data_IF_101911525233
#
_entry.id   IF_101911525233
#
_cell.length_a   1.000
_cell.length_b   1.000
_cell.length_c   1.000
_cell.angle_alpha   90.00
_cell.angle_beta   90.00
_cell.angle_gamma   90.00
#
_symmetry.space_group_name_H-M   'P 1'
#
loop_
_entity.id
_entity.type
_entity.pdbx_description
1 polymer ?
#
# COMPACT_ATOMS: atom_id res chain seq x y z
N UNK A 1 77.46 -7.63 34.88
CA UNK A 1 77.88 -8.69 33.39
C UNK A 1 77.40 -9.82 33.94
N UNK A 2 76.64 -9.97 33.48
CA UNK A 2 75.35 -10.94 32.60
C UNK A 2 76.56 -11.99 32.40
N UNK A 3 75.74 -13.36 32.59
CA UNK A 3 75.55 -14.87 32.51
C UNK A 3 74.17 -15.30 31.51
N UNK A 4 74.87 -15.35 30.27
CA UNK A 4 73.65 -16.41 29.35
C UNK A 4 73.75 -17.78 29.72
N UNK A 5 72.51 -18.28 29.45
CA UNK A 5 72.45 -19.55 29.42
C UNK A 5 71.59 -19.83 28.18
N UNK A 6 72.13 -20.89 27.64
CA UNK A 6 71.21 -21.18 26.44
C UNK A 6 70.04 -22.09 26.40
N UNK A 7 68.97 -22.10 25.57
CA UNK A 7 67.87 -23.03 24.91
C UNK A 7 68.16 -24.15 24.86
N UNK A 8 66.94 -24.72 25.57
CA UNK A 8 66.47 -26.05 24.73
C UNK A 8 65.04 -26.24 24.76
N UNK A 9 64.63 -26.30 23.25
CA UNK A 9 62.97 -26.53 23.29
C UNK A 9 62.30 -27.94 23.53
N UNK A 10 61.09 -27.63 24.00
CA UNK A 10 60.35 -28.93 24.00
C UNK A 10 58.62 -28.66 23.45
N UNK A 11 58.34 -29.43 22.44
CA UNK A 11 57.09 -29.21 21.83
C UNK A 11 55.94 -29.54 23.42
N UNK A 12 54.77 -28.96 23.10
CA UNK A 12 53.54 -29.19 24.00
C UNK A 12 52.44 -29.26 23.38
N UNK A 13 51.76 -30.30 23.24
CA UNK A 13 50.53 -30.47 22.39
C UNK A 13 49.38 -29.54 22.65
N UNK A 14 48.65 -29.16 21.52
CA UNK A 14 47.45 -28.35 21.18
C UNK A 14 46.53 -28.89 22.59
N UNK A 15 45.97 -27.98 23.32
CA UNK A 15 44.74 -27.88 23.99
C UNK A 15 43.66 -26.94 23.18
N UNK A 16 43.10 -27.79 22.95
CA UNK A 16 41.08 -27.07 22.17
C UNK A 16 40.72 -26.44 23.25
N UNK A 17 40.28 -24.91 22.80
CA UNK A 17 39.61 -24.40 23.73
C UNK A 17 37.91 -24.38 23.05
N UNK A 18 36.45 -24.91 23.78
CA UNK A 18 35.78 -24.62 24.49
C UNK A 18 35.23 -23.29 23.63
N UNK A 19 33.62 -24.13 22.93
CA UNK A 19 32.31 -23.43 22.72
C UNK A 19 32.70 -21.67 22.46
N UNK A 20 32.43 -21.56 20.99
CA UNK A 20 31.71 -20.06 20.44
C UNK A 20 30.38 -20.44 20.45
N UNK A 21 29.57 -19.22 21.80
CA UNK A 21 28.27 -18.26 21.67
C UNK A 21 27.68 -18.32 20.53
N UNK A 22 27.08 -18.54 20.23
CA UNK A 22 25.35 -17.89 19.44
C UNK A 22 25.57 -16.35 19.73
N UNK A 23 26.14 -15.88 18.71
CA UNK A 23 26.31 -14.42 18.59
C UNK A 23 24.48 -13.68 19.19
N UNK A 24 24.56 -12.95 20.20
CA UNK A 24 23.56 -12.54 20.60
C UNK A 24 23.35 -11.00 20.58
N UNK A 25 23.63 -10.65 18.72
CA UNK A 25 23.69 -9.37 18.32
C UNK A 25 23.51 -9.01 17.11
N UNK A 26 22.50 -9.74 16.24
CA UNK A 26 22.18 -9.56 14.81
C UNK A 26 21.12 -8.40 15.42
N UNK A 27 20.84 -7.20 14.46
CA UNK A 27 19.57 -6.34 14.88
C UNK A 27 18.30 -7.17 14.35
N UNK A 28 17.58 -7.35 15.19
CA UNK A 28 16.30 -7.93 15.33
C UNK A 28 15.09 -7.57 14.15
N UNK A 29 15.10 -8.09 12.86
CA UNK A 29 14.50 -7.82 11.90
C UNK A 29 13.25 -8.77 12.00
N UNK A 30 12.07 -8.18 11.71
CA UNK A 30 10.53 -9.08 11.80
C UNK A 30 11.19 -10.12 10.30
N UNK A 31 10.26 -11.44 10.59
CA UNK A 31 10.55 -12.81 10.22
C UNK A 31 10.24 -12.09 8.28
N UNK A 32 9.44 -11.72 8.26
CA UNK A 32 8.58 -11.22 6.87
C UNK A 32 9.83 -9.87 6.22
N UNK A 33 10.58 -9.47 6.81
CA UNK A 33 11.22 -8.32 6.36
C UNK A 33 12.79 -8.78 6.28
N UNK A 34 13.72 -8.33 5.12
CA UNK A 34 14.79 -7.74 4.89
C UNK A 34 15.76 -7.02 4.76
N UNK A 35 16.89 -7.07 4.52
CA UNK A 35 17.77 -5.69 5.03
C UNK A 35 17.53 -5.30 2.97
N UNK A 36 17.29 -3.92 3.23
CA UNK A 36 17.22 -3.26 1.62
C UNK A 36 18.25 -3.66 0.45
N UNK A 37 18.53 -3.76 -0.40
CA UNK A 37 19.25 -3.96 -1.40
C UNK A 37 20.10 -2.73 -1.40
N UNK A 38 21.32 -2.66 -1.87
CA UNK A 38 22.19 -1.63 -1.87
C UNK A 38 21.51 -0.89 -2.99
N UNK A 39 20.84 -1.32 -3.70
CA UNK A 39 20.22 -0.42 -5.08
C UNK A 39 19.60 0.53 -4.89
N UNK A 40 18.56 0.31 -3.52
CA UNK A 40 17.20 0.68 -3.33
C UNK A 40 17.22 2.20 -2.19
N UNK A 41 18.87 1.90 -1.77
CA UNK A 41 19.81 2.81 -0.19
C UNK A 41 19.28 4.44 -1.04
N UNK A 42 19.25 4.19 -1.67
CA UNK A 42 19.66 5.96 -2.46
C UNK A 42 18.16 6.47 -2.24
N UNK A 43 17.43 5.58 -2.76
CA UNK A 43 15.86 5.60 -2.98
C UNK A 43 15.77 6.26 -1.39
N UNK A 44 15.63 5.18 -0.46
CA UNK A 44 15.37 5.13 0.83
C UNK A 44 15.84 6.19 1.34
N UNK A 45 17.47 6.85 1.13
CA UNK A 45 17.58 8.08 1.98
C UNK A 45 16.72 9.47 1.75
N UNK A 46 15.76 9.40 0.95
CA UNK A 46 15.12 10.63 0.45
C UNK A 46 13.62 10.61 1.15
N UNK A 47 13.16 8.88 1.73
CA UNK A 47 11.94 9.03 2.65
C UNK A 47 12.21 8.92 3.86
N UNK A 48 10.99 9.83 4.53
CA UNK A 48 10.67 9.93 5.73
C UNK A 48 11.05 8.73 6.77
N UNK A 49 11.56 8.78 8.09
CA UNK A 49 12.04 7.62 8.88
C UNK A 49 10.60 7.16 9.48
N UNK A 50 9.46 7.87 9.65
CA UNK A 50 8.28 8.12 10.62
C UNK A 50 7.06 7.42 10.25
N UNK A 51 7.35 6.68 8.58
CA UNK A 51 6.41 6.43 7.93
C UNK A 51 6.45 5.01 7.62
N UNK A 52 5.40 3.92 7.07
CA UNK A 52 5.59 2.85 5.99
C UNK A 52 5.47 3.52 4.62
N UNK A 53 5.95 2.37 3.78
CA UNK A 53 5.90 2.71 2.41
C UNK A 53 5.51 1.62 1.63
N UNK A 54 4.38 1.71 1.09
CA UNK A 54 4.49 0.46 -0.13
C UNK A 54 4.29 0.97 -1.17
N UNK A 55 5.43 0.44 -2.07
CA UNK A 55 5.62 0.49 -3.18
C UNK A 55 5.52 -0.56 -4.66
N UNK A 56 4.59 -0.17 -5.71
CA UNK A 56 4.30 -1.01 -6.57
C UNK A 56 4.43 -0.27 -8.02
N UNK A 57 4.55 -0.98 -9.20
CA UNK A 57 4.35 -0.93 -10.49
C UNK A 57 3.08 -0.67 -11.07
N UNK A 58 2.27 0.30 -11.23
CA UNK A 58 0.97 0.65 -12.00
C UNK A 58 1.16 0.07 -13.01
N UNK A 59 0.36 -1.02 -13.89
CA UNK A 59 0.91 -0.91 -15.24
C UNK A 59 -0.61 -0.81 -16.02
N UNK A 60 -1.22 -0.23 -15.66
CA UNK A 60 -2.89 0.11 -16.47
C UNK A 60 -2.19 1.25 -17.60
N UNK A 61 -3.22 1.35 -19.20
CA UNK A 61 -3.08 2.09 -19.75
C UNK A 61 -3.01 3.67 -19.56
N UNK A 62 -2.42 4.05 -20.62
CA UNK A 62 -2.36 6.20 -20.29
C UNK A 62 -3.82 6.47 -20.12
N UNK A 63 -4.63 5.81 -20.68
CA UNK A 63 -6.21 6.33 -21.36
C UNK A 63 -6.78 6.16 -19.77
N UNK A 64 -6.67 5.09 -19.25
CA UNK A 64 -7.31 4.76 -17.88
C UNK A 64 -6.52 5.81 -16.57
N UNK A 65 -5.74 5.73 -17.16
CA UNK A 65 -4.96 6.55 -16.30
C UNK A 65 -5.55 8.65 -16.38
N UNK A 66 -5.60 8.83 -17.25
CA UNK A 66 -6.12 9.77 -17.87
C UNK A 66 -7.58 10.29 -17.47
N UNK A 67 -8.03 8.91 -17.95
CA UNK A 67 -9.53 9.07 -17.26
C UNK A 67 -9.92 9.33 -16.35
N UNK A 68 -9.12 8.34 -15.25
CA UNK A 68 -9.50 8.65 -13.56
C UNK A 68 -8.85 10.44 -13.33
N UNK A 69 -8.05 10.91 -13.55
CA UNK A 69 -7.26 11.84 -13.65
C UNK A 69 -7.79 13.55 -13.65
N UNK A 70 -9.28 13.29 -14.61
CA UNK A 70 -10.30 14.03 -15.25
C UNK A 70 -11.32 14.95 -13.95
N UNK A 71 -11.69 13.55 -13.39
CA UNK A 71 -12.72 14.01 -12.41
C UNK A 71 -12.04 15.01 -11.37
N UNK A 72 -10.94 14.85 -10.34
CA UNK A 72 -10.27 15.35 -9.51
C UNK A 72 -9.86 16.62 -9.61
N UNK A 73 -9.18 16.59 -11.16
CA UNK A 73 -8.84 18.05 -11.88
C UNK A 73 -10.40 18.89 -12.15
N UNK A 74 -11.58 18.28 -12.52
CA UNK A 74 -12.56 19.22 -12.43
C UNK A 74 -13.12 19.48 -11.23
N UNK A 75 -13.47 18.67 -10.36
CA UNK A 75 -13.70 18.79 -9.21
C UNK A 75 -13.19 19.91 -8.42
N UNK A 76 -11.36 20.46 -8.85
CA UNK A 76 -10.96 21.44 -8.24
C UNK A 76 -10.94 22.41 -8.38
N UNK A 77 -11.21 22.37 -10.00
CA UNK A 77 -11.13 23.78 -10.73
C UNK A 77 -12.68 24.40 -10.75
N UNK A 78 -13.72 23.72 -10.62
CA UNK A 78 -15.12 24.16 -9.90
C UNK A 78 -14.98 24.59 -8.50
N UNK A 79 -14.13 24.13 -7.73
CA UNK A 79 -13.59 24.52 -6.64
C UNK A 79 -13.27 26.09 -6.09
N UNK A 80 -11.73 25.89 -7.17
CA UNK A 80 -11.04 27.10 -7.24
C UNK A 80 -12.00 28.11 -8.24
N UNK A 81 -12.85 28.07 -8.83
CA UNK A 81 -13.74 29.00 -10.16
C UNK A 81 -15.12 29.83 -8.76
N UNK A 82 -15.24 28.72 -7.91
CA UNK A 82 -16.09 29.27 -6.59
C UNK A 82 -15.50 30.40 -5.58
N UNK A 83 -14.17 30.11 -5.10
CA UNK A 83 -13.26 30.75 -4.10
C UNK A 83 -13.20 31.96 -5.23
N UNK A 84 -12.50 31.84 -6.54
CA UNK A 84 -12.42 33.65 -7.31
C UNK A 84 -13.54 34.30 -7.21
N UNK A 85 -14.43 33.48 -7.59
CA UNK A 85 -15.70 34.25 -7.82
C UNK A 85 -16.29 35.08 -5.94
N UNK A 86 -16.28 34.33 -5.14
CA UNK A 86 -16.70 34.52 -3.60
C UNK A 86 -15.67 35.35 -3.56
N UNK A 87 -14.37 35.35 -3.38
CA UNK A 87 -13.66 36.74 -3.58
C UNK A 87 -13.70 37.55 -4.10
N UNK A 88 -14.08 37.58 -5.62
CA UNK A 88 -14.53 38.65 -6.40
C UNK A 88 -15.37 39.55 -5.77
N UNK A 89 -16.75 38.66 -5.53
CA UNK A 89 -18.08 39.70 -4.70
C UNK A 89 -17.23 39.92 -3.44
N UNK A 90 -16.62 39.47 -2.70
CA UNK A 90 -16.31 39.70 -1.69
C UNK A 90 -15.33 41.30 -1.13
N UNK A 91 -14.67 41.66 -2.77
CA UNK A 91 -13.61 42.50 -2.36
C UNK A 91 -15.13 43.73 -2.82
N UNK A 92 -16.23 43.25 -3.19
CA UNK A 92 -16.62 44.71 -3.23
C UNK A 92 -17.56 45.14 -1.89
N UNK A 93 -18.20 43.65 -1.29
CA UNK A 93 -19.28 43.72 -0.16
C UNK A 93 -18.34 44.15 0.94
N UNK A 94 -17.31 43.39 1.26
CA UNK A 94 -17.05 43.70 2.55
C UNK A 94 -16.17 45.12 2.59
N UNK A 95 -15.60 45.50 1.95
CA UNK A 95 -15.80 47.13 2.73
C UNK A 95 -16.50 47.98 2.47
N UNK A 96 -17.70 47.95 1.71
CA UNK A 96 -19.03 47.99 2.42
C UNK A 96 -19.59 48.14 3.91
N UNK A 97 -19.56 46.73 3.84
CA UNK A 97 -19.75 46.59 5.44
C UNK A 97 -19.02 47.18 6.33
N UNK A 98 -17.57 47.25 6.44
CA UNK A 98 -16.28 47.52 7.13
C UNK A 98 -16.93 49.20 7.12
N UNK A 99 -17.31 49.61 5.72
CA UNK A 99 -17.84 50.98 6.01
C UNK A 99 -18.42 51.41 7.02
N UNK A 100 -19.80 50.88 7.04
CA UNK A 100 -21.07 51.00 7.83
C UNK A 100 -20.63 50.70 9.00
N UNK A 101 -19.88 49.73 9.12
CA UNK A 101 -19.65 49.69 10.72
C UNK A 101 -18.38 50.82 11.65
N UNK A 102 -17.98 51.07 10.23
CA UNK A 102 -16.99 52.48 11.14
C UNK A 102 -17.74 53.92 11.12
N UNK A 103 -19.36 53.83 10.57
CA UNK A 103 -20.27 54.60 10.93
C UNK A 103 -20.09 55.81 9.23
N UNK A 104 -19.54 54.96 8.45
CA UNK A 104 -20.68 55.99 7.29
C UNK A 104 -21.69 55.84 7.07
N UNK A 105 -22.02 56.60 5.92
CA UNK A 105 -23.04 56.59 5.37
C UNK A 105 -23.34 56.04 4.12
N UNK A 106 -23.77 54.46 3.45
CA UNK A 106 -23.25 53.60 2.95
C UNK A 106 -24.74 53.39 2.61
N UNK A 107 -24.50 52.98 1.28
CA UNK A 107 -26.51 52.14 1.10
C UNK A 107 -26.52 50.86 1.68
N UNK A 108 -25.11 50.18 2.52
CA UNK A 108 -25.20 48.98 3.35
C UNK A 108 -25.59 49.27 4.65
N UNK A 109 -25.80 50.14 5.44
CA UNK A 109 -25.68 51.32 6.39
C UNK A 109 -27.55 50.94 6.51
N UNK A 110 -28.02 50.13 7.88
CA UNK A 110 -29.75 50.31 8.58
C UNK A 110 -29.53 51.37 9.52
N UNK A 111 -30.53 52.18 9.36
CA UNK A 111 -30.88 52.91 9.94
C UNK A 111 -31.73 52.19 11.33
N UNK A 112 -31.02 51.97 12.60
CA UNK A 112 -31.54 51.39 13.39
C UNK A 112 -32.60 52.03 14.19
N UNK A 113 -32.84 53.34 14.10
CA UNK A 113 -34.20 54.43 14.82
C UNK A 113 -35.14 54.23 13.45
N UNK A 114 -35.11 53.76 12.26
CA UNK A 114 -36.48 53.71 11.45
C UNK A 114 -36.64 52.17 11.07
N UNK A 115 -35.72 51.65 10.97
CA UNK A 115 -35.87 50.14 10.64
C UNK A 115 -37.16 49.47 11.61
N UNK A 116 -37.63 48.01 11.02
CA UNK A 116 -38.21 47.65 12.08
C UNK A 116 -37.67 46.31 12.58
N UNK A 117 -37.53 45.89 13.63
CA UNK A 117 -36.37 44.63 13.76
C UNK A 117 -36.46 43.85 13.57
N UNK A 118 -37.73 42.75 12.20
CA UNK A 118 -37.23 41.94 11.43
C UNK A 118 -36.77 41.50 10.70
N UNK A 119 -36.43 43.20 10.04
CA UNK A 119 -35.45 43.66 8.98
C UNK A 119 -34.13 43.22 9.37
N UNK A 120 -33.85 43.97 10.67
CA UNK A 120 -33.01 43.88 11.38
C UNK A 120 -31.96 42.46 11.48
N UNK A 121 -33.05 42.13 11.97
CA UNK A 121 -32.58 40.79 12.15
C UNK A 121 -32.38 39.65 11.08
N UNK A 122 -33.31 39.97 9.64
CA UNK A 122 -33.03 39.05 8.46
C UNK A 122 -31.70 39.90 7.85
N UNK A 123 -30.90 40.96 8.38
CA UNK A 123 -30.09 41.76 7.41
C UNK A 123 -28.66 40.70 8.47
N UNK A 124 -28.82 40.91 10.02
CA UNK A 124 -27.81 39.91 10.60
C UNK A 124 -27.38 39.10 10.47
N UNK A 125 -28.49 38.31 10.12
CA UNK A 125 -28.00 36.67 9.76
C UNK A 125 -27.84 36.95 8.23
N UNK A 126 -28.16 37.13 7.40
CA UNK A 126 -27.90 36.89 5.92
C UNK A 126 -25.86 37.47 6.40
N UNK A 127 -26.21 38.45 6.59
CA UNK A 127 -24.49 38.71 6.62
C UNK A 127 -23.74 37.70 7.55
N UNK A 128 -24.04 37.09 8.64
CA UNK A 128 -23.40 36.25 9.23
C UNK A 128 -23.20 34.87 8.95
N UNK A 129 -24.57 34.97 7.96
CA UNK A 129 -24.20 33.09 6.81
C UNK A 129 -22.91 33.33 5.63
N UNK A 130 -23.11 34.95 5.56
CA UNK A 130 -22.36 35.20 4.35
C UNK A 130 -21.34 35.18 4.68
N UNK A 131 -20.72 35.41 6.07
CA UNK A 131 -19.09 35.67 6.64
C UNK A 131 -19.05 33.99 6.96
N UNK A 132 -19.57 33.54 7.32
CA UNK A 132 -19.89 31.62 7.69
C UNK A 132 -19.10 31.04 6.55
N UNK A 133 -19.84 31.23 5.43
CA UNK A 133 -19.94 30.64 4.62
C UNK A 133 -18.48 31.12 3.19
N UNK A 134 -18.20 32.01 3.71
CA UNK A 134 -16.69 32.28 2.92
C UNK A 134 -15.57 31.94 3.93
N UNK A 135 -16.06 31.53 4.89
CA UNK A 135 -15.14 31.29 6.16
C UNK A 135 -14.99 29.69 6.28
N UNK A 136 -15.82 29.09 6.01
CA UNK A 136 -15.70 27.74 5.82
C UNK A 136 -15.40 27.17 4.41
N UNK A 137 -15.58 28.08 3.35
CA UNK A 137 -15.07 27.74 2.26
C UNK A 137 -13.56 28.13 1.80
N UNK A 138 -13.14 28.95 2.63
CA UNK A 138 -11.55 29.24 2.50
C UNK A 138 -10.94 28.07 3.37
N UNK A 139 -11.49 28.03 4.62
CA UNK A 139 -10.38 27.19 5.86
C UNK A 139 -10.81 25.54 5.48
N UNK A 140 -11.89 25.14 4.75
CA UNK A 140 -12.09 23.78 4.82
C UNK A 140 -11.78 23.48 3.27
N UNK A 141 -12.50 24.45 2.25
CA UNK A 141 -11.56 23.93 0.49
C UNK A 141 -10.57 24.40 -0.25
N UNK A 142 -10.16 25.81 0.37
CA UNK A 142 -8.95 25.98 -0.33
C UNK A 142 -7.75 24.83 -0.04
N UNK A 143 -7.38 24.13 1.12
CA UNK A 143 -6.45 23.47 1.01
C UNK A 143 -6.52 22.25 0.06
N UNK A 144 -7.37 21.85 -0.11
CA UNK A 144 -7.72 20.77 -1.24
C UNK A 144 -7.21 21.34 -3.06
N UNK A 145 -7.38 22.17 -3.45
CA UNK A 145 -6.77 22.95 -4.47
C UNK A 145 -5.45 22.91 -4.26
N UNK A 146 -5.06 23.75 -3.50
CA UNK A 146 -3.33 23.85 -2.61
C UNK A 146 -3.08 22.62 -3.09
N UNK A 147 -2.96 21.28 -2.17
CA UNK A 147 -2.76 20.12 -2.45
C UNK A 147 -2.81 19.58 -3.18
N UNK A 148 -3.61 19.53 -4.41
CA UNK A 148 -4.04 19.03 -5.69
C UNK A 148 -2.92 19.78 -6.76
N UNK A 149 -2.81 21.20 -6.81
CA UNK A 149 -1.94 21.58 -7.07
C UNK A 149 -0.45 20.97 -7.12
N UNK A 150 0.13 21.21 -5.84
CA UNK A 150 1.43 20.85 -5.12
C UNK A 150 1.86 19.52 -5.82
N UNK A 151 0.88 18.37 -5.20
CA UNK A 151 1.51 16.89 -5.69
C UNK A 151 0.75 16.82 -7.08
N UNK A 152 -0.32 16.01 -6.81
CA UNK A 152 -1.07 15.69 -8.05
C UNK A 152 -0.37 16.19 -9.59
N UNK A 153 -0.65 17.89 -9.56
CA UNK A 153 -0.81 18.18 -10.66
C UNK A 153 1.18 18.77 -11.27
N UNK A 154 1.61 18.76 -10.16
CA UNK A 154 3.43 19.24 -10.49
C UNK A 154 3.98 17.52 -10.91
N UNK A 155 3.67 16.78 -10.18
CA UNK A 155 3.70 15.21 -10.61
C UNK A 155 3.33 14.73 -12.28
N UNK A 156 2.45 14.83 -12.51
CA UNK A 156 1.70 14.78 -14.17
C UNK A 156 2.35 16.08 -15.01
N UNK A 157 2.54 17.52 -14.42
CA UNK A 157 3.76 17.98 -15.24
C UNK A 157 5.21 17.81 -15.16
N UNK A 158 5.64 17.37 -14.68
CA UNK A 158 7.33 16.36 -14.91
C UNK A 158 7.11 15.45 -15.42
N UNK A 159 6.14 14.22 -15.05
CA UNK A 159 6.48 12.86 -15.38
C UNK A 159 5.59 12.40 -16.86
N UNK A 160 4.10 13.19 -16.69
CA UNK A 160 3.16 12.45 -17.79
C UNK A 160 2.93 11.71 -17.40
N UNK A 161 1.78 11.14 -18.07
CA UNK A 161 0.89 9.87 -18.36
C UNK A 161 2.37 8.51 -18.91
N UNK A 162 2.91 7.70 -18.29
CA UNK A 162 3.50 6.93 -18.72
C UNK A 162 2.55 5.24 -18.73
N UNK A 163 3.29 4.36 -19.73
CA UNK A 163 2.73 3.09 -19.30
C UNK A 163 2.34 1.99 -18.25
N UNK A 164 4.16 2.93 -17.57
CA UNK A 164 4.36 1.94 -15.97
C UNK A 164 4.91 3.03 -15.54
N UNK A 165 3.84 3.09 -14.24
CA UNK A 165 4.68 3.81 -13.07
C UNK A 165 4.89 3.38 -11.60
N UNK A 166 5.83 3.77 -11.38
CA UNK A 166 6.06 3.64 -9.59
C UNK A 166 5.02 4.45 -8.73
N UNK A 167 4.22 3.56 -8.45
CA UNK A 167 3.60 3.77 -7.27
C UNK A 167 3.68 4.18 -5.98
N UNK A 168 4.17 4.78 -4.92
CA UNK A 168 4.56 5.15 -3.52
C UNK A 168 3.87 5.45 -3.01
N UNK A 169 2.90 4.77 -2.21
CA UNK A 169 2.34 5.03 -1.12
C UNK A 169 2.64 5.02 0.42
N UNK A 170 2.30 6.49 1.22
CA UNK A 170 2.91 6.33 2.28
C UNK A 170 1.81 6.39 3.93
N UNK A 171 2.13 5.99 4.79
CA UNK A 171 1.09 5.98 6.01
C UNK A 171 0.79 7.12 6.05
N UNK A 172 -0.62 7.22 6.38
CA UNK A 172 -1.25 8.23 7.30
C UNK A 172 -1.53 8.21 8.80
N UNK A 173 -0.11 9.51 9.21
CA UNK A 173 0.11 9.29 10.64
C UNK A 173 -0.35 8.50 11.49
N UNK A 174 -0.26 6.88 11.41
CA UNK A 174 -0.33 5.67 12.22
C UNK A 174 0.06 6.07 14.10
N UNK A 175 1.41 6.79 13.96
CA UNK A 175 1.80 7.12 14.76
C UNK A 175 1.57 8.64 15.56
N UNK A 176 0.55 8.75 15.90
CA UNK A 176 1.04 10.34 16.50
C UNK A 176 1.71 9.70 17.79
N UNK A 177 3.01 10.81 17.83
CA UNK A 177 3.72 10.36 18.95
C UNK A 177 4.60 8.95 19.46
N UNK A 178 4.59 8.01 18.26
CA UNK A 178 5.55 6.99 18.60
C UNK A 178 6.27 6.73 17.22
N UNK A 179 7.53 6.98 17.41
CA UNK A 179 8.92 6.63 16.24
C UNK A 179 8.33 4.64 16.06
N UNK A 180 8.28 4.52 14.93
CA UNK A 180 7.71 3.26 14.07
C UNK A 180 9.25 2.48 14.39
N UNK A 181 9.98 2.66 15.95
CA UNK A 181 11.13 1.77 16.02
C UNK A 181 10.53 0.18 15.67
N UNK A 182 11.70 -0.54 15.54
CA UNK A 182 11.23 -2.12 15.24
C UNK A 182 10.94 -2.40 16.70
N UNK A 183 9.96 -2.42 17.74
CA UNK A 183 9.96 -3.33 18.56
C UNK A 183 8.91 -4.60 17.47
N UNK A 184 10.04 -5.78 18.00
CA UNK A 184 10.03 -7.17 17.52
C UNK A 184 8.16 -7.39 17.54
N UNK A 185 7.10 -6.48 18.09
CA UNK A 185 6.33 -6.74 17.48
C UNK A 185 5.75 -5.17 17.09
N UNK A 186 5.90 -5.73 15.59
CA UNK A 186 5.12 -4.62 14.71
C UNK A 186 3.48 -5.43 15.07
N UNK A 187 2.62 -4.21 15.78
CA UNK A 187 1.84 -5.02 16.41
C UNK A 187 1.05 -6.11 15.69
N UNK A 188 0.92 -6.76 14.94
CA UNK A 188 0.16 -8.10 14.64
C UNK A 188 -0.91 -7.96 13.78
N UNK A 189 -1.77 -6.94 15.01
CA UNK A 189 -2.71 -6.07 14.23
C UNK A 189 -2.63 -5.15 13.28
N UNK A 190 -1.55 -4.24 13.32
CA UNK A 190 -1.16 -3.12 12.21
C UNK A 190 -0.52 -3.93 10.88
N UNK A 191 -0.25 -4.90 10.97
CA UNK A 191 0.10 -6.32 9.74
C UNK A 191 -0.96 -6.53 9.10
N UNK A 192 -1.75 -7.10 9.80
CA UNK A 192 -3.04 -7.72 9.62
C UNK A 192 -4.18 -6.73 8.80
N UNK A 193 -4.52 -5.77 9.58
CA UNK A 193 -5.20 -5.13 9.54
C UNK A 193 -5.03 -4.20 8.13
N UNK A 194 -4.27 -3.17 8.16
CA UNK A 194 -3.67 -2.23 7.31
C UNK A 194 -3.09 -2.85 6.28
N UNK A 195 -1.57 -3.45 5.94
CA UNK A 195 -0.50 -3.68 6.00
C UNK A 195 -1.24 -4.67 4.83
N UNK A 196 -1.75 -6.33 4.85
CA UNK A 196 -1.76 -7.25 3.95
C UNK A 196 -2.99 -6.89 3.31
N UNK A 197 -4.27 -6.11 3.60
CA UNK A 197 -5.28 -5.58 2.65
C UNK A 197 -4.69 -4.85 1.90
N UNK A 198 -3.96 -3.49 2.04
CA UNK A 198 -3.48 -2.79 1.19
C UNK A 198 -2.40 -3.42 0.15
N UNK A 199 -1.40 -4.38 0.36
CA UNK A 199 -0.77 -5.47 -0.71
C UNK A 199 -1.34 -6.21 -1.26
N UNK A 200 -2.66 -6.76 -1.22
CA UNK A 200 -3.71 -7.50 -2.01
C UNK A 200 -3.51 -7.34 -3.92
N UNK A 201 -3.45 -8.30 -4.43
CA UNK A 201 -3.05 -8.00 -5.76
C UNK A 201 -4.20 -7.49 -6.47
N UNK A 202 -5.25 -7.89 -5.65
CA UNK A 202 -6.74 -7.54 -6.33
C UNK A 202 -6.56 -5.69 -6.39
N UNK A 203 -6.04 -5.17 -5.13
CA UNK A 203 -5.99 -3.84 -4.70
C UNK A 203 -4.70 -3.24 -5.87
N UNK A 204 -4.05 -4.02 -5.91
CA UNK A 204 -2.92 -3.32 -6.40
C UNK A 204 -2.89 -3.43 -8.19
N UNK A 205 -3.90 -3.82 -8.83
CA UNK A 205 -4.09 -3.71 -10.10
C UNK A 205 -4.74 -2.14 -10.23
N UNK A 206 -5.32 -1.45 -9.30
CA UNK A 206 -5.58 -0.33 -9.86
C UNK A 206 -4.78 1.06 -9.85
N UNK A 207 -5.03 1.95 -10.21
CA UNK A 207 -4.40 3.41 -10.45
C UNK A 207 -3.89 3.93 -9.15
N UNK A 208 -3.08 4.34 -8.97
CA UNK A 208 -2.20 4.81 -8.06
C UNK A 208 -3.28 6.02 -7.23
N UNK A 209 -4.09 6.12 -7.93
CA UNK A 209 -4.95 7.20 -6.95
C UNK A 209 -6.03 6.71 -6.34
N UNK A 210 -6.75 5.52 -6.95
CA UNK A 210 -7.72 4.66 -6.48
C UNK A 210 -7.50 4.13 -5.70
N UNK A 211 -5.74 3.72 -5.23
CA UNK A 211 -5.24 3.27 -4.07
C UNK A 211 -5.52 4.76 -2.92
N UNK A 212 -6.06 5.48 -2.71
CA UNK A 212 -5.55 6.49 -1.53
C UNK A 212 -7.13 5.86 -0.93
N UNK A 213 -6.75 6.09 0.18
CA UNK A 213 -7.81 5.43 1.71
C UNK A 213 -7.84 6.60 2.63
N UNK A 214 -8.38 6.27 4.20
CA UNK A 214 -8.08 6.96 5.43
C UNK A 214 -6.89 6.25 5.96
N UNK A 215 -5.94 5.17 5.58
CA UNK A 215 -4.95 4.73 6.17
C UNK A 215 -3.43 5.18 5.50
N UNK A 216 -3.88 5.19 3.74
CA UNK A 216 -2.74 5.04 2.82
C UNK A 216 -2.89 6.88 2.44
N UNK A 217 -1.88 7.25 1.97
CA UNK A 217 -1.96 8.55 0.88
C UNK A 217 -0.55 8.49 -0.08
N UNK A 218 -0.92 9.12 -1.10
CA UNK A 218 0.05 8.99 -2.04
C UNK A 218 1.55 10.32 -1.54
N UNK A 219 2.81 9.61 -1.47
CA UNK A 219 3.84 10.46 -1.53
C UNK A 219 4.22 11.03 -3.19
N UNK A 220 3.84 11.88 -3.48
CA UNK A 220 4.27 12.26 -5.05
C UNK A 220 5.60 12.79 -4.97
N UNK A 221 6.46 13.15 -3.65
CA UNK A 221 7.89 13.47 -3.89
C UNK A 221 8.83 12.66 -4.52
N UNK A 222 8.52 11.31 -3.72
CA UNK A 222 9.19 9.84 -3.84
C UNK A 222 8.93 9.25 -5.01
N UNK A 223 7.34 9.56 -5.30
CA UNK A 223 7.01 8.86 -6.53
C UNK A 223 8.08 9.79 -8.06
N UNK A 224 8.17 11.24 -7.85
CA UNK A 224 8.89 11.43 -8.76
C UNK A 224 10.47 11.61 -8.51
N UNK A 225 11.16 11.27 -7.19
CA UNK A 225 12.33 11.01 -7.19
C UNK A 225 12.95 8.96 -7.40
N UNK A 226 11.69 8.34 -7.42
CA UNK A 226 12.02 7.42 -8.10
C UNK A 226 12.04 6.98 -9.41
N UNK A 227 11.18 7.94 -10.29
CA UNK A 227 11.35 8.17 -11.50
C UNK A 227 12.53 8.67 -12.06
N UNK A 228 13.08 9.68 -11.25
CA UNK A 228 14.08 10.06 -11.57
C UNK A 228 15.38 9.24 -11.72
N UNK A 229 15.30 8.10 -10.14
CA UNK A 229 16.67 7.21 -10.40
C UNK A 229 16.54 6.43 -11.51
N UNK A 230 15.35 6.03 -11.87
CA UNK A 230 14.96 4.90 -12.90
C UNK A 230 15.66 5.80 -14.57
N UNK A 231 15.00 7.40 -14.53
CA UNK A 231 15.16 8.27 -15.85
C UNK A 231 16.69 8.41 -15.76
N UNK A 232 17.48 8.46 -15.24
CA UNK A 232 19.47 8.25 -14.96
C UNK A 232 20.00 7.28 -14.87
N UNK A 233 19.02 5.82 -14.92
CA UNK A 233 19.61 4.63 -15.04
C UNK A 233 20.23 4.23 -13.91
N UNK A 234 20.50 4.73 -12.77
CA UNK A 234 20.65 4.34 -11.87
C UNK A 234 19.97 2.75 -10.62
N UNK A 235 19.05 2.70 -11.25
CA UNK A 235 17.44 1.75 -11.06
C UNK A 235 16.78 1.00 -12.31
N UNK A 236 16.27 -0.14 -12.11
CA UNK A 236 15.51 -0.37 -13.20
C UNK A 236 14.39 -0.19 -12.36
N UNK A 237 13.02 -0.21 -13.42
CA UNK A 237 11.48 -0.89 -12.87
C UNK A 237 11.57 -1.88 -11.94
N UNK A 238 11.99 -2.68 -12.99
CA UNK A 238 11.64 -4.25 -11.85
C UNK A 238 11.94 -4.20 -10.33
N UNK A 239 13.46 -3.05 -9.97
CA UNK A 239 13.63 -2.93 -9.06
C UNK A 239 12.23 -2.38 -7.62
N UNK A 240 11.78 -1.94 -8.68
CA UNK A 240 10.04 -1.16 -7.46
C UNK A 240 8.84 -2.22 -7.71
N UNK A 241 9.58 -3.73 -7.59
CA UNK A 241 8.17 -4.49 -7.70
C UNK A 241 7.50 -4.39 -6.18
N UNK A 242 6.50 -4.91 -6.59
CA UNK A 242 5.18 -4.96 -5.19
C UNK A 242 6.18 -5.14 -3.65
N UNK A 243 6.61 -4.25 -2.81
CA UNK A 243 7.17 -4.23 -1.71
C UNK A 243 6.40 -3.52 -0.83
N UNK A 244 6.72 -3.43 0.86
CA UNK A 244 6.70 -2.87 1.88
C UNK A 244 8.04 -2.63 2.01
N UNK A 245 8.05 -0.84 2.41
CA UNK A 245 9.43 -0.58 3.00
C UNK A 245 8.64 0.07 4.47
N UNK A 246 10.38 -0.10 5.01
CA UNK A 246 9.98 0.97 6.96
C UNK A 246 11.36 1.10 7.15
N UNK A 247 11.84 1.95 8.07
CA UNK A 247 12.48 2.21 8.56
C UNK A 247 12.87 1.55 10.13
N UNK A 248 13.61 0.69 10.21
CA UNK A 248 14.35 -0.41 11.20
C UNK A 248 14.86 0.22 12.33
N UNK A 249 14.79 1.26 12.72
CA UNK A 249 15.84 2.15 13.34
C UNK A 249 17.22 2.68 12.85
N UNK A 250 17.96 3.08 14.05
CA UNK A 250 19.02 3.56 14.00
C UNK A 250 20.50 2.13 13.48
N UNK A 251 19.72 1.65 14.36
CA UNK A 251 21.05 0.16 14.15
C UNK A 251 20.62 -0.55 12.93
N UNK A 252 19.50 -1.13 12.26
CA UNK A 252 18.92 -1.76 11.69
C UNK A 252 18.92 -1.58 10.17
N UNK A 253 18.61 0.01 9.98
CA UNK A 253 18.55 0.97 8.84
C UNK A 253 17.19 0.55 8.07
N UNK A 254 17.10 0.78 6.90
CA UNK A 254 15.93 0.47 5.87
C UNK A 254 15.67 -0.79 6.06
N UNK A 255 14.53 -1.77 6.07
CA UNK A 255 14.24 -3.10 6.09
C UNK A 255 12.84 -2.96 4.89
N UNK A 256 13.08 -4.03 3.84
CA UNK A 256 11.72 -4.38 2.36
C UNK A 256 11.24 -5.63 2.98
N UNK A 257 9.96 -5.59 2.69
CA UNK A 257 9.15 -6.77 2.87
C UNK A 257 8.89 -6.92 1.21
N UNK A 258 9.03 -7.95 0.51
CA UNK A 258 8.53 -8.17 -0.92
C UNK A 258 7.35 -8.83 -0.81
N UNK A 259 6.45 -8.65 -1.06
CA UNK A 259 5.01 -9.42 -1.57
C UNK A 259 4.94 -10.69 -2.38
N UNK A 260 6.12 -10.90 -2.93
CA UNK A 260 6.67 -12.48 -3.62
C UNK A 260 6.94 -13.10 -2.11
N UNK A 261 7.52 -12.18 -1.26
CA UNK A 261 7.40 -13.47 0.29
C UNK A 261 6.59 -13.82 1.39
N UNK A 262 5.60 -12.85 0.56
CA UNK A 262 4.17 -13.56 1.75
C UNK A 262 3.74 -14.73 0.84
N UNK A 263 4.23 -15.43 -0.04
CA UNK A 263 4.43 -16.96 -0.76
C UNK A 263 5.53 -17.79 0.10
N UNK A 264 5.96 -17.01 0.47
CA UNK A 264 7.30 -17.90 1.05
C UNK A 264 6.89 -17.86 2.93
N UNK A 265 6.04 -17.80 3.62
CA UNK A 265 5.87 -18.55 4.53
C UNK A 265 4.68 -19.92 4.45
N UNK A 266 5.41 -20.37 3.65
CA UNK A 266 4.89 -21.89 2.84
C UNK A 266 4.72 -22.39 1.44
N UNK A 267 6.29 -23.00 1.34
CA UNK A 267 5.96 -23.33 0.14
C UNK A 267 5.61 -23.00 -0.80
N UNK A 268 6.28 -22.23 -1.45
CA UNK A 268 6.17 -21.29 -2.74
C UNK A 268 5.51 -22.28 -4.05
N UNK A 269 5.94 -23.86 -3.79
CA UNK A 269 5.49 -24.87 -4.75
C UNK A 269 4.55 -25.22 -4.99
N UNK A 270 3.32 -24.65 -3.87
CA UNK A 270 2.16 -25.75 -3.68
C UNK A 270 0.80 -24.77 -3.42
N UNK A 271 1.18 -23.62 -3.01
CA UNK A 271 0.35 -22.56 -3.56
C UNK A 271 0.35 -21.67 -5.29
N UNK A 272 1.22 -22.07 -5.58
CA UNK A 272 1.41 -21.34 -7.29
C UNK A 272 1.45 -21.96 -8.52
N UNK A 273 0.17 -23.13 -7.62
CA UNK A 273 0.12 -24.38 -8.43
C UNK A 273 -1.40 -24.86 -9.09
N UNK A 274 -2.53 -23.97 -8.66
CA UNK A 274 -3.57 -23.00 -8.86
C UNK A 274 -3.29 -21.90 -9.89
N UNK A 275 -2.59 -21.93 -10.53
CA UNK A 275 -2.39 -20.80 -11.49
C UNK A 275 -3.87 -20.53 -12.41
N UNK A 276 -3.80 -18.67 -12.42
CA UNK A 276 -5.37 -19.23 -13.38
C UNK A 276 -5.43 -20.17 -14.42
N UNK A 277 -4.28 -20.02 -15.48
CA UNK A 277 -3.63 -20.53 -16.67
C UNK A 277 -4.30 -22.37 -16.44
N UNK A 278 -3.59 -22.71 -15.52
CA UNK A 278 -3.93 -24.41 -14.89
C UNK A 278 -5.28 -24.61 -14.67
N UNK A 279 -6.28 -23.48 -13.79
CA UNK A 279 -7.40 -23.81 -13.65
C UNK A 279 -8.04 -23.83 -15.13
N UNK A 280 -7.58 -22.97 -15.90
CA UNK A 280 -8.37 -22.84 -17.55
C UNK A 280 -8.11 -23.78 -18.46
N UNK A 281 -6.86 -24.65 -18.02
CA UNK A 281 -6.81 -25.74 -19.13
C UNK A 281 -7.74 -27.23 -18.02
N UNK A 282 -7.68 -27.43 -16.69
CA UNK A 282 -8.44 -28.09 -16.08
C UNK A 282 -9.89 -27.99 -16.61
N UNK A 283 -10.03 -26.33 -16.51
CA UNK A 283 -12.11 -26.72 -17.06
C UNK A 283 -12.22 -26.58 -18.13
N UNK A 284 -11.27 -26.36 -19.33
CA UNK A 284 -11.36 -26.61 -21.22
C UNK A 284 -11.49 -28.02 -21.27
N UNK A 285 -10.57 -29.30 -20.23
CA UNK A 285 -10.62 -30.69 -20.21
C UNK A 285 -11.87 -31.00 -19.80
N UNK A 286 -12.56 -30.03 -18.33
CA UNK A 286 -13.55 -31.10 -17.75
C UNK A 286 -14.60 -30.70 -19.23
N UNK A 287 -14.72 -29.76 -19.74
CA UNK A 287 -15.69 -29.19 -20.70
C UNK A 287 -15.34 -29.95 -21.81
N UNK A 288 -14.62 -30.46 -22.44
CA UNK A 288 -14.30 -31.42 -23.49
C UNK A 288 -14.61 -32.80 -23.20
N UNK A 289 -14.80 -32.85 -22.00
CA UNK A 289 -15.44 -34.28 -21.87
C UNK A 289 -16.65 -34.50 -21.03
N UNK A 290 -17.31 -33.27 -21.32
CA UNK A 290 -18.64 -33.08 -21.17
C UNK A 290 -19.23 -33.24 -19.49
N UNK A 291 -17.87 -32.39 -18.78
CA UNK A 291 -18.38 -32.88 -17.36
C UNK A 291 -17.91 -31.37 -16.66
N UNK A 292 -18.64 -30.65 -17.09
CA UNK A 292 -18.26 -28.67 -16.28
C UNK A 292 -18.52 -28.67 -15.32
N UNK A 293 -19.80 -29.82 -14.58
CA UNK A 293 -20.68 -29.02 -13.62
C UNK A 293 -19.65 -30.22 -12.08
N UNK A 294 -18.48 -30.81 -12.94
CA UNK A 294 -17.23 -31.38 -11.89
C UNK A 294 -16.44 -30.39 -11.78
N UNK A 295 -16.29 -29.40 -12.33
CA UNK A 295 -15.21 -28.30 -12.26
C UNK A 295 -16.15 -27.27 -11.30
N UNK A 296 -17.16 -27.00 -10.82
CA UNK A 296 -17.66 -25.95 -10.49
C UNK A 296 -17.16 -27.03 -8.75
N UNK A 297 -18.10 -28.09 -8.57
CA UNK A 297 -17.94 -28.67 -7.45
C UNK A 297 -16.45 -28.90 -6.74
N UNK A 298 -15.65 -29.39 -7.06
CA UNK A 298 -14.43 -29.44 -7.04
C UNK A 298 -13.81 -28.08 -6.38
N UNK A 299 -13.87 -26.72 -7.21
CA UNK A 299 -13.52 -25.46 -7.20
C UNK A 299 -14.02 -25.29 -5.47
N UNK A 300 -15.66 -25.40 -5.58
CA UNK A 300 -15.94 -25.29 -4.04
C UNK A 300 -15.44 -26.38 -3.40
N UNK A 301 -15.39 -27.57 -3.19
CA UNK A 301 -15.04 -27.69 -2.06
C UNK A 301 -13.62 -28.05 -1.78
N UNK A 302 -12.85 -27.34 -2.99
CA UNK A 302 -11.09 -27.01 -2.67
C UNK A 302 -11.51 -26.19 -2.06
N UNK A 303 -12.06 -24.86 -1.95
CA UNK A 303 -12.35 -23.41 -1.09
C UNK A 303 -13.09 -23.81 0.13
N UNK A 304 -13.79 -24.38 0.27
CA UNK A 304 -14.41 -25.36 1.56
C UNK A 304 -13.17 -25.70 2.47
N UNK A 305 -12.60 -26.47 1.74
CA UNK A 305 -11.66 -27.19 2.82
C UNK A 305 -10.16 -26.13 3.05
N UNK A 306 -9.71 -25.32 2.26
CA UNK A 306 -8.80 -24.08 2.12
C UNK A 306 -9.43 -23.32 3.31
N UNK A 307 -10.55 -22.71 3.30
CA UNK A 307 -10.96 -21.99 4.03
C UNK A 307 -11.17 -22.81 6.08
N UNK A 308 -11.50 -23.83 5.85
CA UNK A 308 -11.92 -24.72 7.01
C UNK A 308 -10.76 -24.93 7.72
N UNK A 309 -9.27 -25.27 7.13
CA UNK A 309 -8.32 -26.06 7.55
C UNK A 309 -6.79 -25.28 7.64
N UNK A 310 -7.11 -23.96 7.39
CA UNK A 310 -6.40 -22.56 7.70
C UNK A 310 -5.86 -22.89 9.43
N UNK A 311 -6.74 -22.60 10.18
CA UNK A 311 -6.07 -22.92 11.60
C UNK A 311 -5.80 -24.18 12.18
N UNK A 312 -5.27 -25.15 12.00
CA UNK A 312 -4.47 -26.32 12.02
C UNK A 312 -4.26 -27.13 11.57
N UNK A 313 -3.19 -27.51 10.62
CA UNK A 313 -2.81 -28.38 9.75
C UNK A 313 -2.02 -29.71 10.60
N UNK A 314 -3.63 -30.22 9.90
CA UNK A 314 -2.87 -32.26 10.72
C UNK A 314 -2.69 -32.94 9.25
N UNK A 315 -1.46 -33.74 8.81
CA UNK A 315 -1.17 -34.33 7.80
C UNK A 315 -3.00 -35.21 7.72
N UNK A 316 -2.88 -36.07 8.58
CA UNK A 316 -4.93 -36.65 8.50
C UNK A 316 -5.79 -36.12 7.97
N UNK A 317 -5.67 -34.71 8.08
CA UNK A 317 -7.14 -34.02 7.51
C UNK A 317 -6.77 -33.79 6.15
N UNK A 318 -5.48 -33.55 5.27
CA UNK A 318 -5.31 -33.26 4.16
C UNK A 318 -5.25 -34.88 2.89
N UNK A 319 -5.04 -36.08 3.70
CA UNK A 319 -5.47 -36.90 3.02
C UNK A 319 -7.05 -37.68 3.06
N UNK A 320 -7.64 -37.16 3.95
CA UNK A 320 -9.28 -37.18 4.30
C UNK A 320 -10.02 -36.35 3.06
N UNK A 321 -8.97 -35.11 2.89
CA UNK A 321 -9.72 -34.24 1.94
C UNK A 321 -9.10 -34.69 -0.05
N UNK A 322 -7.94 -35.41 0.16
CA UNK A 322 -7.85 -35.69 -1.35
C UNK A 322 -8.89 -36.75 -1.40
N UNK A 323 -9.25 -38.03 -0.47
CA UNK A 323 -9.88 -38.82 -0.69
C UNK A 323 -11.33 -38.57 -1.08
N UNK A 324 -11.81 -37.09 -0.22
CA UNK A 324 -12.91 -36.85 -1.14
C UNK A 324 -12.97 -36.02 -2.23
N UNK A 325 -11.80 -35.60 -2.99
CA UNK A 325 -12.08 -35.21 -4.06
C UNK A 325 -11.41 -36.48 -5.16
N UNK A 326 -10.95 -37.63 -4.79
CA UNK A 326 -11.32 -38.70 -5.36
C UNK A 326 -12.96 -39.46 -5.87
N UNK A 327 -13.13 -39.32 -4.44
CA UNK A 327 -14.27 -40.08 -4.85
C UNK A 327 -14.98 -39.01 -5.63
N UNK A 328 -15.14 -37.69 -5.69
CA UNK A 328 -16.31 -37.07 -6.10
C UNK A 328 -15.62 -37.30 -7.79
N UNK A 329 -14.26 -37.32 -8.47
CA UNK A 329 -13.90 -37.56 -9.70
C UNK A 329 -14.45 -38.99 -9.85
N UNK A 330 -14.36 -39.91 -9.30
CA UNK A 330 -14.70 -41.17 -9.28
C UNK A 330 -16.08 -41.53 -9.69
N UNK A 331 -17.37 -41.16 -9.19
CA UNK A 331 -18.56 -40.95 -9.12
C UNK A 331 -18.91 -40.44 -10.32
N UNK A 332 -17.95 -39.35 -10.90
CA UNK A 332 -18.54 -39.15 -12.48
C UNK A 332 -17.87 -39.82 -13.85
N UNK A 333 -17.57 -40.69 -13.17
CA UNK A 333 -16.44 -41.75 -13.93
C UNK A 333 -15.20 -41.14 -14.58
N UNK A 334 -14.49 -40.21 -14.31
CA UNK A 334 -13.30 -39.81 -14.46
C UNK A 334 -12.30 -40.39 -13.50
N UNK A 335 -11.28 -40.91 -13.93
CA UNK A 335 -10.39 -42.19 -13.01
C UNK A 335 -9.08 -41.10 -12.51
N UNK A 336 -9.17 -40.24 -11.57
CA UNK A 336 -8.57 -39.20 -11.55
C UNK A 336 -6.78 -38.76 -11.59
N UNK A 337 -6.36 -40.33 -10.94
CA UNK A 337 -4.59 -40.26 -11.10
C UNK A 337 -4.51 -40.31 -12.62
N UNK A 338 -5.14 -40.95 -13.59
CA UNK A 338 -5.05 -40.48 -15.13
C UNK A 338 -5.60 -38.85 -15.71
N UNK A 339 -6.19 -38.60 -14.78
CA UNK A 339 -6.38 -36.88 -15.23
C UNK A 339 -5.31 -36.15 -14.97
N UNK A 340 -4.56 -36.15 -13.75
CA UNK A 340 -3.78 -35.32 -13.27
C UNK A 340 -2.71 -35.81 -13.86
N UNK A 341 -2.23 -37.11 -14.25
CA UNK A 341 -1.03 -37.16 -15.21
C UNK A 341 -1.16 -36.68 -16.21
N UNK A 342 -2.25 -36.26 -16.85
CA UNK A 342 -2.77 -35.81 -18.33
C UNK A 342 -2.81 -34.25 -18.29
N UNK A 343 -2.71 -33.24 -16.75
CA UNK A 343 -2.50 -31.92 -16.69
C UNK A 343 -1.10 -31.62 -16.47
N UNK A 344 -0.53 -32.23 -16.29
CA UNK A 344 0.56 -31.80 -15.52
C UNK A 344 1.17 -32.40 -14.60
N UNK A 345 0.64 -33.31 -13.82
CA UNK A 345 1.14 -33.91 -12.22
C UNK A 345 0.06 -32.94 -10.98
N UNK A 346 0.68 -33.46 -9.85
CA UNK A 346 0.30 -33.34 -8.51
C UNK A 346 0.89 -31.99 -8.00
N UNK A 347 1.44 -31.51 -8.88
CA UNK A 347 1.80 -29.87 -8.41
C UNK A 347 0.64 -29.16 -8.36
N UNK A 348 0.13 -29.04 -7.11
CA UNK A 348 -0.79 -27.81 -7.06
C UNK A 348 -1.88 -28.51 -5.87
N UNK A 349 -2.17 -29.51 -5.31
CA UNK A 349 -2.87 -29.87 -4.42
C UNK A 349 -1.87 -30.16 -3.28
N UNK A 350 -2.57 -30.18 -2.06
CA UNK A 350 -1.46 -30.17 -0.50
C UNK A 350 -1.35 -31.77 -0.54
N UNK A 351 -0.20 -32.04 -0.85
CA UNK A 351 0.27 -33.50 -0.90
C UNK A 351 0.85 -33.82 0.54
N UNK A 352 0.72 -34.86 1.10
CA UNK A 352 1.78 -34.69 2.24
C UNK A 352 3.16 -35.06 1.98
N UNK A 353 3.70 -34.28 2.68
CA UNK A 353 4.77 -34.76 2.81
C UNK A 353 5.56 -34.75 4.69
#
# INVERSE_FOLDING_TARGET
>A
MAKTTKRSAKQQKEAGPKSSSTDANSPKIPKDFTKIPQSLESFAKHLSTNQFYIVHLDTNPKERKRQIFILPTVLNLVIIFVIIWRIYVGVYTYPDIIAAMLGRNNAVRIDTSTSSWGHISVVVVKRTFTFLFDYLLIALFLPWPIRFITGPTQWRRKLGFRPAEIVVRQSRSWSEGKTLEVSTTLDSDILKTKIVPAIHPTRLQKTGYLLIDPDWDLDFSAMLKAHELVDTKSLRLADFEACVLMYGGSETGWVIWRIEDEGQGGSSAERKALSQDKLTDIRAKLVAMGKEELFFRWVELMQYVLNTQAENLTGEDQDKALGEIRALFSSHGVEFDKFWEEVGGLEGMPTST
#
